data_IF_123422647252
#
_entry.id   IF_123422647252
#
_cell.length_a   1.000
_cell.length_b   1.000
_cell.length_c   1.000
_cell.angle_alpha   90.00
_cell.angle_beta   90.00
_cell.angle_gamma   90.00
#
_symmetry.space_group_name_H-M   'P 1'
#
loop_
_entity.id
_entity.type
_entity.pdbx_description
1 polymer ?
#
# COMPACT_ATOMS: atom_id res chain seq x y z
N UNK A 1 41.60 -45.75 31.98
CA UNK A 1 40.19 -45.78 31.93
C UNK A 1 39.34 -44.21 31.62
N UNK A 2 39.69 -44.15 29.74
CA UNK A 2 39.32 -42.94 29.48
C UNK A 2 37.95 -42.78 29.38
N UNK A 3 37.16 -41.62 29.81
CA UNK A 3 35.66 -41.49 30.64
C UNK A 3 35.40 -40.50 28.80
N UNK A 4 34.80 -40.99 27.82
CA UNK A 4 34.09 -40.03 26.73
C UNK A 4 32.55 -39.36 27.07
N UNK A 5 33.39 -37.80 27.44
CA UNK A 5 32.17 -37.13 27.46
C UNK A 5 31.81 -36.33 26.23
N UNK A 6 30.17 -36.99 26.16
CA UNK A 6 29.02 -36.86 24.86
C UNK A 6 29.06 -35.67 24.73
N UNK A 7 29.27 -34.05 24.26
CA UNK A 7 28.48 -32.96 23.71
C UNK A 7 28.03 -32.88 23.02
N UNK A 8 26.29 -33.55 23.41
CA UNK A 8 25.33 -33.31 22.85
C UNK A 8 25.09 -31.37 22.61
N UNK A 9 25.27 -31.48 21.54
CA UNK A 9 24.94 -30.28 20.76
C UNK A 9 23.70 -29.68 20.36
N UNK A 10 22.77 -28.94 21.46
CA UNK A 10 21.54 -28.52 21.30
C UNK A 10 21.14 -27.40 20.11
N UNK A 11 21.14 -27.97 18.82
CA UNK A 11 20.27 -26.57 18.17
C UNK A 11 19.26 -26.43 18.33
N UNK A 12 19.06 -25.09 18.90
CA UNK A 12 17.82 -24.24 18.66
C UNK A 12 17.39 -23.77 17.47
N UNK A 13 17.29 -24.58 16.64
CA UNK A 13 16.46 -23.52 15.57
C UNK A 13 15.49 -22.79 15.91
N UNK A 14 15.44 -21.36 16.14
CA UNK A 14 14.84 -20.74 16.19
C UNK A 14 14.02 -20.29 15.03
N UNK A 15 12.45 -20.99 15.72
CA UNK A 15 11.73 -20.66 14.70
C UNK A 15 10.96 -19.11 14.41
N UNK A 16 11.44 -18.62 13.59
CA UNK A 16 10.82 -17.35 13.43
C UNK A 16 9.46 -17.16 12.97
N UNK A 17 9.05 -16.67 14.13
CA UNK A 17 7.52 -16.79 14.07
C UNK A 17 6.78 -15.32 13.15
N UNK A 18 7.14 -16.53 11.51
CA UNK A 18 5.97 -15.44 10.84
C UNK A 18 5.24 -14.60 11.46
N UNK A 19 5.04 -12.86 11.50
CA UNK A 19 3.96 -12.39 12.26
C UNK A 19 2.75 -12.80 11.53
N UNK A 20 1.89 -13.37 11.81
CA UNK A 20 0.32 -14.16 11.34
C UNK A 20 -0.17 -12.93 10.65
N UNK A 21 -0.42 -13.23 9.72
CA UNK A 21 -1.39 -11.76 9.15
C UNK A 21 -2.97 -11.87 9.48
N UNK A 22 -3.11 -10.61 9.70
CA UNK A 22 -4.36 -10.29 10.77
C UNK A 22 -5.61 -10.54 9.74
N UNK A 23 -6.19 -10.96 9.80
CA UNK A 23 -7.34 -11.89 9.06
C UNK A 23 -8.41 -10.70 8.70
N UNK A 24 -9.09 -10.06 7.72
CA UNK A 24 -10.11 -9.09 6.93
C UNK A 24 -10.85 -9.86 6.61
N UNK A 25 -12.42 -9.56 6.46
CA UNK A 25 -13.55 -9.71 5.91
C UNK A 25 -13.93 -8.99 4.69
N UNK A 26 -14.23 -9.57 3.24
CA UNK A 26 -14.74 -8.66 2.03
C UNK A 26 -15.48 -9.44 1.72
N UNK A 27 -16.70 -9.21 1.72
CA UNK A 27 -18.08 -10.23 1.17
C UNK A 27 -18.05 -11.43 1.79
N UNK A 28 -17.41 -11.55 3.43
CA UNK A 28 -17.46 -12.87 3.78
C UNK A 28 -16.07 -13.67 3.63
N UNK A 29 -15.46 -13.07 2.75
CA UNK A 29 -14.46 -13.81 1.94
C UNK A 29 -12.93 -13.31 3.09
N UNK A 30 -12.21 -14.20 3.64
CA UNK A 30 -11.26 -14.31 4.28
C UNK A 30 -10.13 -13.78 3.71
N UNK A 31 -9.48 -12.58 4.03
CA UNK A 31 -8.31 -11.45 3.56
C UNK A 31 -7.46 -11.47 4.52
N UNK A 32 -5.90 -12.25 4.07
CA UNK A 32 -5.06 -12.49 5.51
C UNK A 32 -4.13 -10.84 4.67
N UNK A 33 -3.78 -10.36 5.75
CA UNK A 33 -2.77 -8.63 5.36
C UNK A 33 -1.86 -8.67 6.50
N UNK A 34 -1.00 -8.96 5.69
CA UNK A 34 0.20 -8.94 6.47
C UNK A 34 0.72 -7.18 6.31
N UNK A 35 1.25 -7.39 7.80
CA UNK A 35 1.95 -6.13 8.36
C UNK A 35 3.38 -5.89 7.32
N UNK A 36 3.31 -4.54 7.10
CA UNK A 36 4.81 -4.38 5.90
C UNK A 36 6.18 -4.29 7.09
N UNK A 37 7.12 -5.28 6.28
CA UNK A 37 8.47 -5.38 7.07
C UNK A 37 8.98 -4.53 8.10
N UNK A 38 9.38 -4.45 9.44
CA UNK A 38 9.72 -3.71 10.21
C UNK A 38 7.90 -2.53 10.77
N UNK A 39 7.05 -3.31 10.43
CA UNK A 39 5.89 -2.68 10.78
C UNK A 39 5.00 -3.42 11.72
N UNK A 40 4.33 -2.44 12.31
CA UNK A 40 3.58 -3.05 13.50
C UNK A 40 1.79 -2.65 13.53
N UNK A 41 1.24 -3.69 13.33
CA UNK A 41 -0.04 -3.60 13.47
C UNK A 41 -0.85 -2.87 14.51
N UNK A 42 -1.80 -1.37 14.14
CA UNK A 42 -2.87 -0.89 15.22
C UNK A 42 -3.73 -1.53 15.60
N UNK A 43 -3.52 -1.87 17.10
CA UNK A 43 -4.37 -2.82 17.86
C UNK A 43 -5.76 -2.18 18.45
N UNK A 44 -6.89 -2.50 18.13
CA UNK A 44 -7.81 -2.11 19.22
C UNK A 44 -7.64 -1.98 20.67
N UNK A 45 -6.92 -2.84 21.31
CA UNK A 45 -6.93 -3.41 22.77
C UNK A 45 -5.75 -1.92 22.86
N UNK A 46 -5.24 -1.41 22.15
CA UNK A 46 -4.82 -0.16 22.83
C UNK A 46 -5.35 0.88 22.18
N UNK A 47 -5.44 1.70 23.77
CA UNK A 47 -6.87 3.08 23.45
C UNK A 47 -6.18 4.33 22.02
N UNK A 48 -4.87 4.53 22.94
CA UNK A 48 -4.37 5.41 21.36
C UNK A 48 -4.89 4.79 19.65
N UNK A 49 -4.56 3.25 19.52
CA UNK A 49 -4.86 3.16 18.38
C UNK A 49 -6.44 2.59 17.51
N UNK A 50 -6.91 2.66 18.74
CA UNK A 50 -8.39 2.58 18.88
C UNK A 50 -9.29 3.76 18.67
N UNK A 51 -8.27 4.74 19.08
CA UNK A 51 -9.18 6.11 18.48
C UNK A 51 -8.56 6.62 16.96
N UNK A 52 -7.35 6.30 16.69
CA UNK A 52 -7.19 6.51 15.53
C UNK A 52 -7.69 5.59 14.34
N UNK A 53 -7.94 4.24 14.66
CA UNK A 53 -8.52 3.15 14.08
C UNK A 53 -10.16 3.88 13.54
N UNK A 54 -10.75 4.01 14.54
CA UNK A 54 -12.07 4.51 14.58
C UNK A 54 -12.73 5.40 13.90
N UNK A 55 -11.50 6.50 14.14
CA UNK A 55 -11.36 8.13 13.26
C UNK A 55 -11.71 7.48 11.80
N UNK A 56 -10.36 7.06 11.42
CA UNK A 56 -9.95 6.73 10.10
C UNK A 56 -11.03 6.11 9.10
N UNK A 57 -11.73 5.08 10.38
CA UNK A 57 -12.32 4.29 9.83
C UNK A 57 -13.89 4.91 9.34
N UNK A 58 -14.38 6.06 9.91
CA UNK A 58 -15.49 6.64 9.81
C UNK A 58 -15.03 7.81 8.68
N UNK A 59 -13.43 8.14 8.21
CA UNK A 59 -13.80 9.04 7.19
C UNK A 59 -13.20 8.01 5.97
N UNK A 60 -12.99 6.79 6.20
CA UNK A 60 -13.18 6.22 4.73
C UNK A 60 -14.35 5.79 4.30
N UNK A 61 -15.27 5.47 5.33
CA UNK A 61 -16.65 4.72 5.02
C UNK A 61 -17.93 6.20 4.69
N UNK A 62 -17.35 7.00 4.67
CA UNK A 62 -18.21 8.65 4.31
C UNK A 62 -17.37 8.92 2.79
N UNK A 63 -16.50 8.46 2.78
CA UNK A 63 -15.69 8.13 1.15
C UNK A 63 -15.85 6.75 0.43
N UNK A 64 -16.89 5.53 0.79
CA UNK A 64 -17.55 4.94 0.04
C UNK A 64 -15.93 3.53 0.23
N UNK A 65 -15.49 3.72 1.50
CA UNK A 65 -13.95 2.74 1.42
C UNK A 65 -13.90 2.27 2.58
N UNK A 66 -13.70 0.94 3.25
CA UNK A 66 -13.81 0.35 4.39
C UNK A 66 -12.43 -0.26 4.54
N UNK A 67 -12.03 0.36 5.87
CA UNK A 67 -10.16 0.24 6.33
C UNK A 67 -10.40 -1.13 6.70
N UNK A 68 -9.05 -1.96 6.09
CA UNK A 68 -8.98 -3.55 6.29
C UNK A 68 -8.19 -3.82 7.23
N UNK A 69 -7.31 -2.91 7.82
CA UNK A 69 -6.26 -3.22 8.18
C UNK A 69 -5.09 -1.74 8.28
N UNK A 70 -4.63 -1.34 9.46
CA UNK A 70 -3.86 -0.35 9.39
C UNK A 70 -2.48 -0.99 10.29
N UNK A 71 -1.36 -0.73 10.01
CA UNK A 71 0.32 -0.29 10.24
C UNK A 71 0.90 0.51 10.36
N UNK A 72 1.99 0.75 11.59
CA UNK A 72 2.94 1.69 10.90
C UNK A 72 4.01 0.88 11.51
N UNK A 73 5.40 2.47 11.08
CA UNK A 73 6.54 1.77 11.38
C UNK A 73 6.53 1.44 12.89
N UNK A 74 7.42 0.44 14.11
CA UNK A 74 7.04 -0.40 14.97
C UNK A 74 7.59 0.82 16.05
N UNK A 75 8.71 1.69 15.74
CA UNK A 75 9.21 2.39 16.45
C UNK A 75 8.52 3.85 16.85
N UNK A 76 8.14 4.63 15.14
CA UNK A 76 7.36 5.33 15.00
C UNK A 76 5.92 5.44 15.92
N UNK A 77 5.13 4.22 16.04
CA UNK A 77 4.42 3.68 16.78
C UNK A 77 3.93 3.76 18.19
N UNK A 78 5.43 3.28 18.47
CA UNK A 78 5.77 3.12 20.23
C UNK A 78 5.93 4.65 20.49
N UNK A 79 6.66 5.52 19.72
CA UNK A 79 6.60 7.12 20.25
C UNK A 79 5.50 8.02 20.29
N UNK A 80 4.57 7.16 19.25
CA UNK A 80 2.88 7.91 19.18
C UNK A 80 2.36 7.24 20.23
N UNK A 81 1.77 6.36 20.58
CA UNK A 81 1.91 5.82 21.31
C UNK A 81 2.21 6.37 23.10
N UNK A 82 3.56 6.77 23.23
CA UNK A 82 3.79 7.32 24.37
C UNK A 82 3.96 9.02 24.45
N UNK A 83 3.02 9.31 23.55
CA UNK A 83 3.27 10.52 23.09
C UNK A 83 3.79 11.64 22.89
N UNK A 84 5.51 10.61 22.54
CA UNK A 84 6.69 11.64 22.38
C UNK A 84 6.92 11.66 20.60
N UNK A 85 5.60 11.42 20.04
CA UNK A 85 5.31 11.71 18.78
C UNK A 85 4.37 12.28 18.12
N UNK A 86 3.71 13.21 17.87
CA UNK A 86 2.71 13.38 17.18
C UNK A 86 1.84 12.86 15.57
N UNK A 87 2.53 12.45 14.89
CA UNK A 87 2.35 12.34 13.79
C UNK A 87 3.01 10.78 13.44
N UNK A 88 2.49 9.95 12.81
CA UNK A 88 3.01 9.09 11.80
C UNK A 88 3.66 9.33 10.90
N UNK A 89 4.65 9.08 10.12
CA UNK A 89 5.81 9.38 9.04
C UNK A 89 5.32 8.27 8.02
N UNK A 90 5.20 7.37 8.55
CA UNK A 90 5.85 5.95 7.70
C UNK A 90 4.64 5.20 7.99
N UNK A 91 3.27 4.58 7.40
CA UNK A 91 2.38 3.62 7.86
C UNK A 91 1.78 3.33 6.74
N UNK A 92 0.86 2.33 6.50
CA UNK A 92 0.34 1.39 5.68
C UNK A 92 -1.09 1.23 5.75
N UNK A 93 -2.24 0.83 4.65
CA UNK A 93 -3.29 0.84 4.71
C UNK A 93 -3.89 -0.11 4.17
N UNK A 94 -4.31 -1.15 4.26
CA UNK A 94 -5.49 -2.03 3.52
C UNK A 94 -6.63 -1.34 3.37
N UNK A 95 -7.60 -1.00 2.10
CA UNK A 95 -8.97 -0.69 2.27
C UNK A 95 -9.41 -1.39 0.98
N UNK A 96 -10.84 -1.78 1.18
CA UNK A 96 -11.49 -1.65 0.18
C UNK A 96 -12.83 -0.95 -0.21
N UNK A 97 -13.51 -1.02 -1.65
CA UNK A 97 -14.52 -0.48 -1.94
C UNK A 97 -16.02 -0.99 -1.39
N UNK A 98 -16.79 -0.16 -0.36
CA UNK A 98 -17.72 -0.47 0.07
C UNK A 98 -18.98 -1.34 -0.66
N UNK A 99 -19.25 -0.28 -1.96
CA UNK A 99 -20.31 -0.92 -2.97
C UNK A 99 -20.06 -2.20 -3.42
N UNK A 100 -18.37 -2.74 -3.37
CA UNK A 100 -17.84 -3.72 -4.09
C UNK A 100 -17.88 -4.78 -3.13
N UNK A 101 -17.95 -5.05 -2.01
CA UNK A 101 -17.56 -5.67 -1.01
C UNK A 101 -18.21 -7.74 -1.40
N UNK A 102 -19.74 -7.49 -1.71
CA UNK A 102 -20.37 -8.31 -2.23
C UNK A 102 -20.29 -8.82 -3.33
N UNK A 103 -19.85 -8.63 -4.43
CA UNK A 103 -19.37 -8.65 -5.79
C UNK A 103 -18.09 -8.62 -6.23
N UNK A 104 -18.18 -9.15 -7.05
CA UNK A 104 -16.50 -9.64 -7.87
C UNK A 104 -16.79 -8.33 -8.97
N UNK A 105 -15.11 -8.12 -8.82
CA UNK A 105 -14.59 -6.63 -9.43
C UNK A 105 -14.94 -6.12 -11.14
N UNK A 106 -15.35 -5.03 -11.16
CA UNK A 106 -16.07 -4.71 -12.35
C UNK A 106 -14.89 -4.66 -13.27
N UNK A 107 -13.43 -4.33 -12.85
CA UNK A 107 -12.23 -3.98 -13.50
C UNK A 107 -11.58 -4.72 -13.22
N UNK A 108 -10.51 -5.33 -14.53
CA UNK A 108 -9.42 -6.12 -14.30
C UNK A 108 -8.21 -4.88 -13.84
N UNK A 109 -7.20 -5.31 -13.33
CA UNK A 109 -5.93 -4.45 -12.73
C UNK A 109 -5.53 -3.86 -13.81
N UNK A 110 -5.37 -4.32 -15.44
CA UNK A 110 -5.43 -3.54 -16.10
C UNK A 110 -6.10 -2.31 -17.25
N UNK A 111 -7.64 -2.76 -16.53
CA UNK A 111 -8.69 -1.72 -16.81
C UNK A 111 -8.49 -0.50 -15.54
N UNK A 112 -7.88 -1.31 -14.66
CA UNK A 112 -8.12 -0.15 -13.59
C UNK A 112 -7.05 0.84 -13.61
N UNK A 113 -5.93 0.52 -14.10
CA UNK A 113 -4.73 1.14 -14.78
C UNK A 113 -4.91 2.01 -16.06
N UNK A 114 -5.74 1.69 -16.81
CA UNK A 114 -6.02 2.74 -17.73
C UNK A 114 -7.09 3.56 -17.79
N UNK A 115 -7.66 3.42 -16.52
CA UNK A 115 -8.76 4.25 -16.70
C UNK A 115 -7.79 5.64 -15.09
N UNK A 116 -6.92 4.82 -14.32
CA UNK A 116 -6.03 6.19 -13.94
C UNK A 116 -5.21 6.79 -14.34
N UNK A 117 -4.69 6.27 -15.73
CA UNK A 117 -3.88 6.76 -16.21
C UNK A 117 -4.32 7.86 -17.49
N UNK A 118 -6.16 8.00 -18.05
CA UNK A 118 -6.67 8.66 -18.47
C UNK A 118 -7.12 9.72 -17.64
N UNK A 119 -7.85 9.31 -16.47
CA UNK A 119 -8.74 10.07 -15.98
C UNK A 119 -8.16 10.25 -14.46
N UNK A 120 -7.01 9.81 -13.82
CA UNK A 120 -6.80 9.99 -12.84
C UNK A 120 -6.21 11.42 -11.95
N UNK A 121 -6.13 12.34 -12.44
CA UNK A 121 -6.12 14.41 -12.37
C UNK A 121 -7.66 14.31 -12.37
N UNK A 122 -8.56 13.99 -13.17
CA UNK A 122 -10.17 14.43 -12.64
C UNK A 122 -10.74 13.83 -12.29
N UNK A 123 -10.08 12.21 -11.70
CA UNK A 123 -10.93 11.71 -10.60
C UNK A 123 -10.38 12.53 -9.02
N UNK A 124 -9.16 12.73 -8.88
CA UNK A 124 -8.67 13.78 -7.99
C UNK A 124 -9.26 15.37 -7.57
N UNK A 125 -9.49 15.74 -8.62
CA UNK A 125 -9.83 16.83 -8.94
C UNK A 125 -11.50 17.57 -8.43
N UNK A 126 -12.16 16.24 -8.65
CA UNK A 126 -13.38 16.16 -8.15
C UNK A 126 -13.74 15.35 -7.01
N UNK A 127 -12.96 15.02 -6.52
CA UNK A 127 -13.15 13.86 -5.29
C UNK A 127 -12.30 14.95 -3.82
N UNK A 128 -11.40 15.83 -4.16
CA UNK A 128 -10.56 16.84 -3.58
C UNK A 128 -10.96 17.41 -2.52
N UNK A 129 -11.87 18.24 -2.95
CA UNK A 129 -12.65 19.45 -1.62
C UNK A 129 -13.65 18.12 -0.71
N UNK A 130 -14.18 17.41 -1.29
CA UNK A 130 -14.90 16.59 -0.22
C UNK A 130 -13.93 15.61 1.11
N UNK A 131 -12.91 15.65 0.33
CA UNK A 131 -11.70 15.09 1.14
C UNK A 131 -11.17 15.73 1.52
N UNK A 132 -10.64 16.80 1.64
CA UNK A 132 -10.25 17.69 2.55
C UNK A 132 -11.38 18.44 3.56
N UNK A 133 -12.29 18.67 3.20
CA UNK A 133 -13.35 19.34 3.91
C UNK A 133 -13.80 18.30 4.73
N UNK A 134 -13.68 16.75 4.67
CA UNK A 134 -13.59 15.15 5.77
C UNK A 134 -13.04 15.54 6.55
N UNK A 135 -11.34 15.59 6.30
CA UNK A 135 -10.04 15.45 7.09
C UNK A 135 -10.42 16.53 7.82
N UNK A 136 -10.77 17.92 7.55
CA UNK A 136 -10.14 19.42 8.47
C UNK A 136 -11.34 19.44 9.50
N UNK A 137 -12.77 18.97 8.92
CA UNK A 137 -13.60 18.74 9.76
C UNK A 137 -13.69 17.53 11.11
N UNK A 138 -12.52 17.00 10.64
CA UNK A 138 -12.17 15.43 11.81
C UNK A 138 -11.19 15.23 12.67
N UNK A 139 -10.08 16.14 11.38
CA UNK A 139 -8.80 16.03 12.34
C UNK A 139 -8.59 17.80 12.45
N UNK A 140 -8.98 18.18 13.34
CA UNK A 140 -8.77 20.01 13.41
C UNK A 140 -7.42 20.33 13.47
N UNK A 141 -6.64 19.40 14.12
CA UNK A 141 -5.96 19.60 13.83
C UNK A 141 -4.42 19.36 12.93
N UNK A 142 -4.95 19.19 11.71
CA UNK A 142 -4.13 18.66 10.49
C UNK A 142 -5.20 19.47 9.41
N UNK A 143 -4.22 20.92 8.33
CA UNK A 143 -4.70 21.29 7.16
C UNK A 143 -4.26 20.47 5.86
N UNK A 144 -4.74 19.95 4.90
CA UNK A 144 -4.84 19.83 3.75
C UNK A 144 -4.16 20.95 2.82
N UNK A 145 -3.11 21.52 2.55
CA UNK A 145 -3.01 22.05 1.48
C UNK A 145 -2.80 21.81 0.23
N UNK A 146 -1.76 21.55 -0.78
CA UNK A 146 -1.97 21.00 -1.78
C UNK A 146 -1.99 19.57 -1.80
N UNK A 147 -2.80 19.24 -2.93
CA UNK A 147 -2.64 17.50 -3.36
C UNK A 147 -2.54 17.64 -5.26
N UNK A 148 -1.13 17.00 -5.16
CA UNK A 148 -1.29 16.48 -6.70
C UNK A 148 -0.95 14.78 -6.93
N UNK A 149 -1.71 14.26 -7.94
CA UNK A 149 -1.60 13.24 -9.01
C UNK A 149 -0.59 12.80 -9.40
N UNK A 150 0.73 11.95 -9.00
CA UNK A 150 1.58 11.85 -9.83
C UNK A 150 1.64 10.90 -10.88
N UNK A 151 0.48 10.31 -11.26
CA UNK A 151 -0.10 9.26 -12.39
C UNK A 151 0.53 8.12 -11.61
N UNK A 152 -0.13 6.97 -12.76
CA UNK A 152 0.68 5.64 -12.65
C UNK A 152 1.86 5.51 -12.54
N UNK A 153 2.55 5.01 -11.41
CA UNK A 153 4.51 4.67 -11.61
C UNK A 153 5.10 3.23 -12.22
N UNK A 154 3.64 2.33 -12.14
CA UNK A 154 4.52 0.97 -12.28
C UNK A 154 2.98 0.14 -12.62
N UNK A 155 2.89 -0.33 -13.42
CA UNK A 155 2.11 -1.78 -13.77
C UNK A 155 2.54 -3.25 -13.64
N UNK A 156 1.99 -4.56 -12.96
CA UNK A 156 2.11 -5.68 -13.29
C UNK A 156 1.26 -6.88 -13.50
N UNK A 157 1.15 -7.62 -13.90
CA UNK A 157 0.09 -8.61 -13.79
C UNK A 157 -0.47 -8.88 -12.85
N UNK A 158 -0.35 -8.30 -11.59
CA UNK A 158 -0.96 -8.07 -10.25
C UNK A 158 -1.83 -6.55 -9.57
N UNK A 159 -1.20 -5.72 -10.04
CA UNK A 159 -1.22 -4.51 -9.21
C UNK A 159 -1.22 -3.33 -10.20
N UNK A 160 -1.80 -2.02 -10.24
CA UNK A 160 -1.68 -0.59 -10.58
C UNK A 160 -1.13 -0.08 -9.34
N UNK A 161 0.07 0.00 -9.88
CA UNK A 161 0.93 1.15 -8.95
C UNK A 161 0.47 2.53 -9.45
N UNK A 162 -0.24 3.90 -8.28
CA UNK A 162 -0.35 5.24 -8.59
C UNK A 162 0.57 5.78 -7.16
N UNK A 163 0.70 7.07 -7.64
CA UNK A 163 0.98 8.13 -6.30
C UNK A 163 0.35 9.29 -6.01
N UNK A 164 0.50 9.74 -4.88
CA UNK A 164 0.48 11.49 -5.17
C UNK A 164 0.90 11.75 -4.07
N UNK A 165 1.05 13.26 -4.06
CA UNK A 165 2.07 13.53 -2.96
C UNK A 165 0.95 15.41 -2.70
N UNK A 166 1.10 15.43 -1.00
CA UNK A 166 0.32 16.08 -0.33
C UNK A 166 1.02 16.91 0.35
N UNK A 167 0.85 18.10 0.91
CA UNK A 167 1.25 19.29 1.63
C UNK A 167 0.13 19.05 2.75
N UNK A 168 0.61 19.09 3.99
CA UNK A 168 -0.25 18.74 5.53
C UNK A 168 0.57 19.93 6.21
N UNK A 169 -0.32 20.62 7.07
CA UNK A 169 0.05 21.76 7.83
C UNK A 169 -0.56 21.42 9.11
N UNK A 170 0.17 21.29 10.12
CA UNK A 170 -0.27 20.96 11.64
C UNK A 170 -0.58 21.89 12.32
N UNK A 171 -1.42 22.51 13.54
CA UNK A 171 -1.45 23.00 14.65
C UNK A 171 -0.05 23.42 14.95
N UNK A 172 0.54 22.79 15.06
CA UNK A 172 2.08 22.71 15.73
C UNK A 172 2.85 23.62 14.80
N UNK A 173 1.99 24.18 13.50
CA UNK A 173 2.88 24.62 12.92
C UNK A 173 4.07 24.38 11.46
N UNK A 174 4.19 22.95 12.00
CA UNK A 174 4.87 22.22 11.22
C UNK A 174 4.15 21.82 9.50
N UNK A 175 4.78 21.91 8.51
CA UNK A 175 4.58 21.90 7.54
C UNK A 175 5.69 20.71 6.78
N UNK A 176 4.52 19.21 6.54
CA UNK A 176 4.80 18.20 5.88
C UNK A 176 4.77 17.61 4.76
N UNK A 177 5.51 17.49 3.70
CA UNK A 177 4.89 16.76 2.44
C UNK A 177 5.05 15.78 2.54
N UNK A 178 3.85 14.74 2.22
CA UNK A 178 3.68 13.31 2.63
C UNK A 178 3.42 12.99 0.96
N UNK A 179 4.09 11.93 0.74
CA UNK A 179 3.67 10.72 -0.81
C UNK A 179 2.86 9.80 -0.27
N UNK A 180 1.82 9.56 -0.86
CA UNK A 180 1.22 8.44 -1.13
C UNK A 180 1.56 7.35 -2.21
N UNK A 181 1.94 6.42 -1.90
CA UNK A 181 1.55 5.06 -3.25
C UNK A 181 0.89 4.22 -2.83
N UNK A 182 0.19 3.49 -3.65
CA UNK A 182 -1.25 3.25 -3.80
C UNK A 182 -0.88 2.09 -4.71
N UNK A 183 -1.54 0.98 -4.18
CA UNK A 183 -1.65 -0.13 -5.25
C UNK A 183 -3.42 -1.02 -5.38
N UNK A 184 -3.50 -1.25 -6.73
CA UNK A 184 -5.13 -1.47 -6.92
C UNK A 184 -4.82 -2.94 -6.90
N UNK A 185 -5.28 -4.34 -6.58
CA UNK A 185 -5.08 -5.81 -6.61
C UNK A 185 -6.31 -5.90 -6.71
N UNK A 186 -6.54 -7.41 -7.06
CA UNK A 186 -7.54 -8.40 -7.02
C UNK A 186 -7.11 -9.91 -6.55
N UNK A 187 -7.33 -9.77 -5.10
CA UNK A 187 -7.52 -10.90 -4.27
C UNK A 187 -8.15 -11.77 -3.83
N UNK A 188 -8.22 -13.29 -4.53
CA UNK A 188 -10.17 -13.64 -4.14
C UNK A 188 -10.92 -13.17 -4.45
N UNK A 189 -10.88 -12.80 -5.55
CA UNK A 189 -11.83 -12.23 -6.41
C UNK A 189 -12.57 -10.67 -5.53
N UNK A 190 -11.74 -10.20 -4.77
CA UNK A 190 -12.24 -9.21 -4.40
C UNK A 190 -11.19 -7.96 -4.67
N UNK A 191 -11.89 -6.46 -4.74
CA UNK A 191 -10.58 -5.39 -5.02
C UNK A 191 -9.92 -5.31 -3.59
N UNK A 192 -8.70 -5.20 -3.47
CA UNK A 192 -8.32 -4.73 -2.42
C UNK A 192 -7.04 -3.56 -2.81
N UNK A 193 -7.09 -2.73 -1.83
CA UNK A 193 -6.12 -1.28 -2.27
C UNK A 193 -4.93 -1.52 -0.73
N UNK A 194 -4.12 -1.41 -1.48
CA UNK A 194 -2.57 -1.28 -0.56
C UNK A 194 -2.33 0.54 -0.41
N UNK A 195 -2.20 0.59 0.48
CA UNK A 195 -1.40 2.01 0.67
C UNK A 195 -0.21 2.03 1.25
N UNK A 196 0.68 3.33 0.92
CA UNK A 196 2.19 3.09 1.74
C UNK A 196 2.46 4.66 1.96
N UNK A 197 1.98 5.29 2.90
CA UNK A 197 2.66 6.46 3.37
C UNK A 197 3.60 6.81 4.01
N UNK A 198 4.99 7.88 3.37
CA UNK A 198 5.97 8.39 3.49
C UNK A 198 6.56 9.99 3.44
N UNK A 199 7.32 10.26 4.26
CA UNK A 199 7.82 11.72 4.15
C UNK A 199 8.61 11.77 3.10
N UNK A 200 7.99 13.12 2.37
CA UNK A 200 8.52 13.20 0.65
C UNK A 200 9.76 13.75 1.10
N UNK A 201 10.82 13.80 0.68
CA UNK A 201 11.90 14.40 0.39
C UNK A 201 12.34 15.18 -0.62
N UNK A 202 12.56 14.25 -1.70
CA UNK A 202 12.67 14.55 -2.97
C UNK A 202 12.34 13.05 -4.16
N UNK A 203 12.67 13.51 -5.13
CA UNK A 203 12.02 12.47 -6.39
C UNK A 203 12.69 11.11 -6.52
N UNK A 204 13.51 10.82 -5.34
CA UNK A 204 14.36 9.54 -5.14
C UNK A 204 12.85 8.77 -4.26
N UNK A 205 12.26 9.73 -3.07
CA UNK A 205 11.67 8.77 -2.16
C UNK A 205 10.43 8.59 -3.07
N UNK A 206 9.71 8.37 -4.12
CA UNK A 206 8.72 8.09 -5.21
C UNK A 206 9.31 6.64 -5.37
N UNK A 207 10.52 6.06 -5.57
CA UNK A 207 10.93 5.32 -6.20
C UNK A 207 11.01 4.19 -4.69
N UNK A 208 11.56 4.92 -3.81
CA UNK A 208 11.52 3.93 -2.54
C UNK A 208 10.66 3.33 -2.11
N UNK A 209 9.30 4.35 -1.88
CA UNK A 209 8.43 4.06 -1.68
C UNK A 209 7.51 3.50 -2.41
N UNK A 210 7.66 3.21 -3.79
CA UNK A 210 7.12 2.40 -4.88
C UNK A 210 7.68 1.15 -4.46
N UNK A 211 8.87 0.71 -4.60
CA UNK A 211 9.88 -0.43 -4.07
C UNK A 211 9.12 -1.36 -3.32
N UNK A 212 8.88 -0.42 -1.83
CA UNK A 212 8.70 -0.94 -0.68
C UNK A 212 6.60 -1.36 -0.74
N UNK A 213 5.80 -0.91 -1.56
CA UNK A 213 4.20 -1.32 -1.80
C UNK A 213 4.46 -2.83 -2.41
N UNK A 214 5.68 -2.39 -3.68
CA UNK A 214 5.91 -3.48 -4.53
C UNK A 214 6.13 -5.12 -3.79
N UNK A 215 7.02 -4.70 -2.51
CA UNK A 215 7.07 -5.80 -1.72
C UNK A 215 5.72 -6.17 -0.88
N UNK A 216 4.89 -4.84 -0.49
CA UNK A 216 3.98 -5.58 0.41
C UNK A 216 3.11 -5.94 -0.36
N UNK A 217 2.54 -5.52 -1.33
CA UNK A 217 1.33 -6.34 -2.49
C UNK A 217 2.00 -7.76 -2.61
N UNK A 218 3.32 -8.08 -3.01
CA UNK A 218 4.06 -8.99 -2.97
C UNK A 218 3.75 -10.08 -1.88
N UNK A 219 3.97 -9.57 -0.44
CA UNK A 219 3.71 -10.50 0.40
C UNK A 219 2.14 -10.62 0.76
N UNK A 220 1.38 -10.01 0.77
CA UNK A 220 -0.08 -10.09 0.42
C UNK A 220 -0.77 -10.78 -0.71
N UNK A 221 -0.33 -10.95 -2.14
CA UNK A 221 -0.69 -12.52 -2.81
C UNK A 221 0.00 -13.46 -2.02
N UNK A 222 0.86 -13.78 -1.63
CA UNK A 222 1.66 -14.75 -0.87
C UNK A 222 0.73 -15.13 0.05
N UNK A 223 0.17 -14.42 0.69
CA UNK A 223 -0.30 -14.56 2.13
C UNK A 223 -1.72 -15.24 2.31
N UNK A 224 -2.23 -14.76 0.52
CA UNK A 224 -3.88 -15.15 -0.03
C UNK A 224 -3.69 -16.16 -0.86
N UNK A 225 -2.05 -17.00 -1.13
CA UNK A 225 -2.31 -18.42 -1.87
C UNK A 225 -1.42 -17.96 -3.15
N UNK A 226 -1.46 -16.75 -3.90
CA UNK A 226 -0.94 -16.89 -4.89
C UNK A 226 0.96 -16.77 -4.86
N UNK A 227 0.98 -17.85 -5.33
CA UNK A 227 2.85 -17.81 -4.92
C UNK A 227 3.44 -16.65 -6.05
N UNK A 228 4.89 -16.09 -6.15
CA UNK A 228 4.87 -15.12 -6.77
C UNK A 228 5.46 -15.93 -8.32
N UNK A 229 4.06 -14.74 -8.78
CA UNK A 229 4.51 -15.03 -10.96
C UNK A 229 5.84 -14.90 -10.89
N UNK A 230 6.89 -15.29 -11.35
CA UNK A 230 8.09 -14.97 -12.20
C UNK A 230 7.64 -13.75 -13.17
N UNK A 231 8.14 -12.73 -13.39
CA UNK A 231 7.88 -11.52 -14.41
C UNK A 231 8.26 -11.97 -15.50
N UNK A 232 7.30 -12.49 -16.08
CA UNK A 232 7.65 -12.34 -17.60
C UNK A 232 8.63 -11.47 -18.11
N UNK A 233 9.87 -12.00 -18.88
CA UNK A 233 10.68 -11.19 -19.40
C UNK A 233 9.92 -10.30 -20.34
N UNK A 234 10.31 -8.90 -20.12
CA UNK A 234 9.94 -8.03 -21.24
C UNK A 234 10.29 -8.42 -22.83
N UNK A 235 8.67 -8.61 -23.50
CA UNK A 235 8.89 -8.72 -25.04
C UNK A 235 10.12 -7.37 -25.23
N UNK A 236 11.29 -7.82 -25.73
CA UNK A 236 11.83 -7.09 -26.52
C UNK A 236 11.25 -6.82 -27.63
N UNK A 237 10.87 -5.46 -28.22
CA UNK A 237 10.23 -5.07 -29.37
C UNK A 237 11.16 -5.55 -30.44
N UNK A 238 11.43 -6.36 -30.68
CA UNK A 238 11.47 -6.67 -32.28
C UNK A 238 11.52 -5.75 -33.13
N UNK A 239 12.41 -4.82 -33.78
CA UNK A 239 13.07 -3.77 -34.37
C UNK A 239 12.91 -4.85 -36.14
N UNK A 240 11.93 -4.41 -36.77
CA UNK A 240 11.72 -5.00 -38.02
C UNK A 240 12.54 -4.38 -39.16
N UNK A 241 13.82 -4.75 -38.98
CA UNK A 241 15.34 -4.82 -39.65
C UNK A 241 14.51 -4.92 -41.14
N UNK A 242 14.60 -3.45 -42.16
CA UNK A 242 15.08 -3.60 -43.24
C UNK A 242 15.47 -5.28 -44.07
N UNK A 243 14.48 -5.47 -44.95
CA UNK A 243 14.78 -5.84 -46.01
C UNK A 243 14.61 -5.12 -47.60
N UNK A 244 15.99 -4.22 -47.37
CA UNK A 244 16.39 -4.11 -48.83
C UNK A 244 16.71 -4.43 -50.46
N UNK A 245 15.42 -5.19 -51.05
CA UNK A 245 15.63 -5.89 -51.94
C UNK A 245 16.04 -5.21 -53.05
N UNK A 246 17.85 -5.14 -53.69
CA UNK A 246 18.08 -4.58 -54.90
C UNK A 246 17.54 -5.52 -56.12
N UNK A 247 16.48 -4.65 -56.90
CA UNK A 247 16.32 -5.28 -57.92
C UNK A 247 17.30 -4.43 -59.01
N UNK A 248 18.02 -5.56 -59.74
CA UNK A 248 18.80 -4.92 -60.88
C UNK A 248 18.29 -5.56 -61.66
N UNK A 249 18.32 -4.27 -62.84
CA UNK A 249 17.63 -4.85 -64.44
C UNK A 249 18.45 -5.04 -65.43
N UNK A 250 18.34 -5.43 -66.19
CA UNK A 250 18.82 -6.13 -67.35
C UNK A 250 17.84 -5.69 -68.21
#
# INVERSE_FOLDING_TARGET
MLSRLAFAALLLTAVAAGALASPARIGGVPIYLPAPHGFCDLSESNPSDKRMVTTLTGLLEKSGNKLLGMSADCQQLTDWRTGKRQLLDDYAQYQTPIGSMDKPPSETVAQTCATLRQEGNKILENQLPDIKARVESTLTKIKMNETSFLGVLAEDANACYAGLIQKIHTEAGTDKTQITAFAVTIIKNKSVFGYRFSVYRNQQTIGVVLGKLKADVSALLVANGRGPQAQAPARQSENPSNSLSSSTRK
#
